data_IF_022679423475
#
_entry.id   IF_022679423475
#
_cell.length_a   1.000
_cell.length_b   1.000
_cell.length_c   1.000
_cell.angle_alpha   90.00
_cell.angle_beta   90.00
_cell.angle_gamma   90.00
#
_symmetry.space_group_name_H-M   'P 1'
#
loop_
_entity.id
_entity.type
_entity.pdbx_description
1 polymer ?
#
# COMPACT_ATOMS: atom_id res chain seq x y z
N UNK A 1 0.54 5.42 -18.67
CA UNK A 1 -0.56 4.86 -18.60
C UNK A 1 -0.45 4.85 -17.12
N UNK A 2 -0.97 5.29 -16.37
CA UNK A 2 -1.30 5.47 -14.96
C UNK A 2 -1.70 4.22 -13.98
N UNK A 3 -1.63 3.92 -13.18
CA UNK A 3 -2.01 2.76 -12.39
C UNK A 3 -2.91 3.11 -12.23
N UNK A 4 -4.46 2.25 -12.02
CA UNK A 4 -5.99 1.93 -11.43
C UNK A 4 -5.77 1.43 -10.08
N UNK A 5 -6.48 3.18 -8.79
CA UNK A 5 -6.12 2.55 -7.56
C UNK A 5 -7.42 2.65 -7.31
N UNK A 6 -8.73 2.26 -7.01
CA UNK A 6 -9.78 2.32 -6.98
C UNK A 6 -9.94 2.41 -5.21
N UNK A 7 -10.71 2.67 -4.74
CA UNK A 7 -10.53 2.89 -3.15
C UNK A 7 -12.18 2.86 -2.88
N UNK A 8 -12.18 1.88 -1.54
CA UNK A 8 -13.82 1.79 -0.75
C UNK A 8 -13.43 2.02 0.76
N UNK A 9 -14.38 3.15 1.44
CA UNK A 9 -14.01 3.63 2.33
C UNK A 9 -15.73 2.72 3.60
N UNK A 10 -15.00 1.83 4.24
CA UNK A 10 -15.75 1.53 5.08
C UNK A 10 -15.53 2.11 6.67
N UNK A 11 -16.19 1.91 7.57
CA UNK A 11 -16.35 2.10 8.79
C UNK A 11 -15.24 2.44 9.66
N UNK A 12 -14.05 1.63 9.41
CA UNK A 12 -13.01 1.20 10.10
C UNK A 12 -11.52 0.92 9.47
N UNK A 13 -11.84 0.94 7.62
CA UNK A 13 -11.45 0.28 7.24
C UNK A 13 -11.16 1.20 5.52
N UNK A 14 -10.27 0.85 4.73
CA UNK A 14 -10.10 1.18 4.12
C UNK A 14 -9.87 0.28 2.71
N UNK A 15 -10.47 -0.28 1.91
CA UNK A 15 -10.43 -1.11 0.22
C UNK A 15 -9.94 -0.64 -1.02
N UNK A 16 -8.54 -0.94 -1.21
CA UNK A 16 -7.66 -0.80 -2.43
C UNK A 16 -7.92 -1.50 -3.19
N UNK A 17 -8.39 -1.45 -4.66
CA UNK A 17 -7.92 -2.31 -5.93
C UNK A 17 -6.80 -1.39 -6.98
N UNK A 18 -5.76 -2.37 -6.96
CA UNK A 18 -4.62 -1.65 -7.21
C UNK A 18 -4.55 -2.65 -8.45
N UNK A 19 -4.12 -1.74 -9.55
CA UNK A 19 -3.35 -2.42 -11.31
C UNK A 19 -2.30 -1.38 -11.51
N UNK A 20 -1.01 -2.22 -11.55
CA UNK A 20 0.09 -1.46 -11.48
C UNK A 20 0.21 -1.47 -13.29
N UNK A 21 1.09 -0.37 -13.18
CA UNK A 21 1.34 0.36 -14.58
C UNK A 21 2.84 -0.25 -15.21
N UNK A 22 3.16 0.38 -16.51
CA UNK A 22 4.63 -0.30 -16.51
C UNK A 22 6.05 0.61 -16.35
N UNK A 23 5.25 1.66 -16.10
CA UNK A 23 6.59 2.75 -15.39
C UNK A 23 6.54 2.65 -13.96
N UNK A 24 8.39 2.60 -13.82
CA UNK A 24 8.94 2.36 -11.86
C UNK A 24 8.65 3.71 -11.90
N UNK A 25 8.33 3.59 -10.28
CA UNK A 25 8.63 4.96 -9.25
C UNK A 25 6.82 4.62 -9.00
N UNK A 26 6.16 6.35 -8.47
CA UNK A 26 4.80 6.36 -7.94
C UNK A 26 4.16 5.94 -9.21
N UNK A 27 3.03 5.05 -8.52
CA UNK A 27 1.99 4.53 -9.05
C UNK A 27 0.84 5.06 -8.93
N UNK A 28 0.84 5.75 -7.40
CA UNK A 28 -0.34 6.92 -7.94
C UNK A 28 -0.18 7.19 -5.74
N UNK A 29 -1.12 8.16 -5.59
CA UNK A 29 -1.98 8.17 -3.99
C UNK A 29 -3.16 8.57 -3.94
N UNK A 30 -3.40 8.08 -2.26
CA UNK A 30 -4.92 8.11 -1.54
C UNK A 30 -4.94 8.94 -0.78
N UNK A 31 -5.32 9.87 -1.10
CA UNK A 31 -6.17 11.14 0.36
C UNK A 31 -6.09 10.24 1.53
N UNK A 32 -5.85 10.78 2.78
CA UNK A 32 -6.87 10.16 4.15
C UNK A 32 -8.41 10.17 3.70
N UNK A 33 -8.71 9.34 4.26
CA UNK A 33 -10.25 9.17 3.88
C UNK A 33 -11.08 9.81 4.81
N UNK A 34 -10.40 10.35 5.84
CA UNK A 34 -11.22 10.82 7.63
C UNK A 34 -11.18 12.69 7.64
N UNK A 35 -9.54 12.74 6.63
CA UNK A 35 -9.84 14.02 7.24
C UNK A 35 -9.10 14.10 8.59
N UNK A 36 -8.39 13.47 9.14
CA UNK A 36 -8.25 13.33 11.12
C UNK A 36 -7.10 12.21 10.85
N UNK A 37 -6.19 12.23 12.01
CA UNK A 37 -5.19 11.21 12.63
C UNK A 37 -5.53 9.82 12.75
N UNK A 38 -5.42 8.65 11.59
CA UNK A 38 -5.60 7.68 11.63
C UNK A 38 -4.10 6.90 12.12
N UNK A 39 -4.68 6.27 13.28
CA UNK A 39 -3.44 4.74 13.96
C UNK A 39 -3.80 3.56 12.86
N UNK A 40 -3.04 3.41 11.56
CA UNK A 40 -3.15 2.17 11.15
C UNK A 40 -2.53 0.97 12.02
N UNK A 41 -4.03 -0.23 12.06
CA UNK A 41 -3.87 -1.36 12.91
C UNK A 41 -3.03 -2.82 12.35
N UNK A 42 -3.75 -2.57 11.04
CA UNK A 42 -3.74 -3.49 10.19
C UNK A 42 -3.10 -3.27 8.78
N UNK A 43 -2.58 -3.96 8.12
CA UNK A 43 -2.70 -4.17 6.47
C UNK A 43 -2.10 -5.25 5.76
N UNK A 44 -3.03 -5.54 4.70
CA UNK A 44 -3.13 -7.22 4.04
C UNK A 44 -2.77 -6.46 2.64
N UNK A 45 -2.06 -7.26 1.94
CA UNK A 45 -2.29 -7.40 0.32
C UNK A 45 -2.95 -8.43 -0.13
N UNK A 46 -3.32 -9.00 -0.98
CA UNK A 46 -4.16 -10.29 -1.50
C UNK A 46 -3.33 -10.02 -3.50
N UNK A 47 -2.55 -10.72 -3.44
CA UNK A 47 -1.86 -10.58 -4.58
C UNK A 47 -2.96 -11.66 -5.57
N UNK A 48 -3.48 -10.74 -6.61
CA UNK A 48 -4.45 -11.40 -7.30
C UNK A 48 -3.81 -11.80 -8.76
N UNK A 49 -3.15 -10.94 -9.54
CA UNK A 49 -2.50 -11.72 -10.73
C UNK A 49 -0.79 -10.89 -9.73
N UNK A 50 0.02 -11.79 -10.61
CA UNK A 50 1.82 -11.13 -10.26
C UNK A 50 2.17 -10.13 -11.14
N UNK A 51 3.45 -9.08 -11.17
CA UNK A 51 3.87 -8.96 -12.17
C UNK A 51 4.63 -9.96 -12.89
N UNK A 52 5.13 -10.14 -14.54
CA UNK A 52 5.98 -10.96 -14.77
C UNK A 52 7.55 -10.24 -14.52
N UNK A 53 7.83 -9.21 -14.12
CA UNK A 53 9.32 -9.44 -13.18
C UNK A 53 8.96 -9.36 -11.93
N UNK A 54 10.26 -9.32 -10.53
CA UNK A 54 10.87 -9.14 -10.20
C UNK A 54 10.77 -7.35 -9.75
N UNK A 55 9.38 -7.36 -9.57
CA UNK A 55 9.16 -5.67 -9.23
C UNK A 55 8.80 -5.84 -8.07
N UNK A 56 8.59 -4.80 -7.08
CA UNK A 56 8.54 -4.46 -5.55
C UNK A 56 7.70 -3.24 -5.25
N UNK A 57 7.49 -3.33 -4.45
CA UNK A 57 6.76 -2.04 -3.95
C UNK A 57 6.76 -1.56 -2.70
N UNK A 58 6.54 -0.20 -2.23
CA UNK A 58 6.25 0.29 -0.62
C UNK A 58 5.30 1.07 -1.03
N UNK A 59 4.67 0.76 0.21
CA UNK A 59 3.51 1.89 0.47
C UNK A 59 3.41 2.19 1.91
N UNK A 60 2.67 3.44 2.03
CA UNK A 60 3.43 4.09 3.26
C UNK A 60 2.47 5.58 3.15
N UNK A 61 2.46 5.99 4.60
CA UNK A 61 1.70 7.35 4.15
C UNK A 61 2.88 8.06 4.34
N UNK A 62 2.53 9.51 3.94
CA UNK A 62 3.45 10.66 3.88
C UNK A 62 3.11 11.94 3.02
N UNK A 63 3.91 12.94 2.33
CA UNK A 63 3.96 13.45 1.06
C UNK A 63 3.44 12.73 0.16
N UNK A 64 2.21 13.76 -0.65
CA UNK A 64 2.04 13.24 -1.90
C UNK A 64 3.42 12.79 -2.65
N UNK A 65 3.46 11.78 -3.75
CA UNK A 65 4.07 11.76 -4.26
C UNK A 65 5.73 10.82 -3.65
N UNK A 66 5.94 11.00 -2.85
CA UNK A 66 7.28 10.87 -2.01
C UNK A 66 7.12 9.40 -2.31
N UNK A 67 8.01 8.56 -1.76
CA UNK A 67 8.56 7.43 -1.90
C UNK A 67 8.28 6.72 0.06
N UNK A 68 7.26 5.91 0.24
CA UNK A 68 7.09 6.07 1.89
C UNK A 68 6.64 4.55 1.87
N UNK A 69 7.36 3.68 2.54
CA UNK A 69 7.32 2.20 3.09
C UNK A 69 7.37 1.62 4.30
N UNK A 70 6.40 2.75 5.25
CA UNK A 70 5.91 2.46 6.47
C UNK A 70 4.92 1.37 6.53
N UNK A 71 4.41 0.64 5.85
CA UNK A 71 3.52 -0.12 5.69
C UNK A 71 4.06 -1.10 5.40
N UNK A 72 4.71 -1.28 4.08
CA UNK A 72 5.08 -2.45 3.48
C UNK A 72 6.02 -1.86 2.26
N UNK A 73 7.50 -2.29 2.95
CA UNK A 73 8.69 -2.35 2.36
C UNK A 73 9.08 -3.37 1.25
N UNK A 74 9.41 -2.60 0.17
CA UNK A 74 10.06 -3.55 -0.83
C UNK A 74 9.33 -5.10 -1.10
N UNK A 75 7.64 -5.13 -1.28
CA UNK A 75 7.29 -5.97 -1.05
C UNK A 75 6.98 -6.60 -2.43
N UNK A 76 7.00 -8.22 -2.60
CA UNK A 76 6.88 -8.39 -3.88
C UNK A 76 5.94 -8.71 -4.87
N UNK A 77 5.66 -8.67 -5.87
CA UNK A 77 4.83 -8.44 -6.52
C UNK A 77 4.71 -9.28 -7.76
N UNK A 78 5.76 -10.32 -7.53
CA UNK A 78 6.11 -11.12 -9.25
C UNK A 78 4.85 -12.07 -8.89
N UNK A 79 4.56 -12.39 -7.69
CA UNK A 79 4.47 -13.60 -7.14
C UNK A 79 5.44 -14.81 -6.89
N UNK A 80 6.42 -14.31 -6.44
CA UNK A 80 7.45 -15.03 -6.50
C UNK A 80 7.31 -15.63 -5.00
N UNK A 81 6.23 -15.21 -4.01
CA UNK A 81 5.93 -15.81 -2.68
C UNK A 81 4.22 -17.16 -3.21
N UNK A 82 3.97 -16.86 -4.51
CA UNK A 82 2.66 -17.32 -4.71
C UNK A 82 1.79 -16.22 -4.61
N UNK A 83 0.77 -16.44 -5.60
CA UNK A 83 -0.98 -15.20 -5.15
C UNK A 83 -1.35 -16.03 -4.04
N UNK A 84 -2.02 -14.61 -3.57
CA UNK A 84 -2.80 -14.85 -2.37
C UNK A 84 -2.67 -13.79 -1.38
N UNK A 85 -2.99 -13.85 0.23
CA UNK A 85 -3.16 -13.06 1.07
C UNK A 85 -1.21 -13.13 1.44
N UNK A 86 -1.12 -11.77 1.61
CA UNK A 86 0.51 -11.33 2.42
C UNK A 86 -0.01 -10.52 3.55
N UNK A 87 0.16 -10.94 4.91
CA UNK A 87 -0.34 -10.30 5.65
C UNK A 87 1.17 -9.43 6.82
N UNK A 88 0.53 -8.19 6.30
CA UNK A 88 1.38 -7.25 7.21
C UNK A 88 1.21 -6.39 7.99
N UNK A 89 1.60 -6.58 9.62
CA UNK A 89 1.28 -5.83 10.58
C UNK A 89 2.46 -4.94 10.80
N UNK A 90 1.95 -3.00 10.85
CA UNK A 90 3.58 -2.65 11.22
C UNK A 90 4.53 -3.14 11.84
N UNK A 91 4.03 -3.34 12.93
CA UNK A 91 5.09 -3.74 14.10
C UNK A 91 5.75 -4.99 13.96
N UNK A 92 5.44 -5.89 13.18
CA UNK A 92 6.11 -6.95 12.26
C UNK A 92 7.37 -6.71 11.36
N UNK A 93 6.80 -5.38 11.06
CA UNK A 93 7.96 -5.16 9.67
C UNK A 93 8.82 -3.80 9.77
N UNK A 94 8.35 -3.69 10.94
CA UNK A 94 9.11 -2.12 11.47
C UNK A 94 9.38 -2.32 13.22
N UNK A 95 9.68 -1.63 13.71
CA UNK A 95 10.11 -1.95 15.49
C UNK A 95 8.85 -1.68 16.11
N UNK A 96 8.52 -2.84 16.62
CA UNK A 96 7.52 -3.68 17.12
C UNK A 96 6.44 -1.99 17.94
N UNK A 97 7.36 -1.05 18.87
CA UNK A 97 6.91 -0.03 19.28
C UNK A 97 6.30 0.98 18.86
N UNK A 98 6.34 0.67 17.20
CA UNK A 98 6.45 1.71 16.71
C UNK A 98 4.72 1.58 15.80
N UNK A 99 3.83 2.23 15.96
CA UNK A 99 2.48 2.05 15.22
C UNK A 99 3.01 2.86 13.97
N UNK A 100 1.78 2.77 12.58
CA UNK A 100 2.08 3.65 11.73
C UNK A 100 1.16 4.44 11.83
N UNK A 101 0.98 6.37 12.04
CA UNK A 101 0.22 7.09 12.09
C UNK A 101 0.31 7.45 10.18
N UNK A 102 -1.41 7.61 9.86
CA UNK A 102 -1.87 8.74 8.79
C UNK A 102 -1.78 9.81 8.90
N UNK A 103 -1.04 11.01 8.77
CA UNK A 103 -1.71 11.92 9.32
C UNK A 103 -2.82 12.68 8.45
N UNK A 104 -3.54 13.74 9.05
CA UNK A 104 -4.83 14.11 8.30
C UNK A 104 -4.78 14.45 6.88
N UNK A 105 -3.60 15.29 6.67
CA UNK A 105 -3.25 16.02 5.47
C UNK A 105 -2.19 15.11 4.44
N UNK A 106 -1.81 13.80 5.22
CA UNK A 106 -0.63 12.70 4.44
C UNK A 106 -1.05 12.03 3.19
N UNK A 107 -0.85 11.33 2.08
CA UNK A 107 -1.44 10.54 1.36
C UNK A 107 -0.62 9.02 1.79
N UNK A 108 -1.54 7.50 1.22
CA UNK A 108 -1.22 6.82 1.08
C UNK A 108 -0.84 6.71 0.10
N UNK A 109 0.90 6.51 -0.51
CA UNK A 109 2.21 6.43 -1.54
C UNK A 109 2.07 4.84 -1.99
N UNK A 110 1.91 4.45 -3.46
CA UNK A 110 2.27 3.67 -3.78
C UNK A 110 3.65 3.64 -4.67
N UNK A 111 4.68 3.06 -4.73
CA UNK A 111 5.80 3.48 -5.14
C UNK A 111 7.00 1.66 -5.60
N UNK A 112 6.60 1.55 -6.51
CA UNK A 112 7.15 0.34 -7.67
C UNK A 112 8.65 0.52 -7.71
N UNK A 113 9.40 -0.52 -7.71
CA UNK A 113 11.22 -0.15 -7.84
C UNK A 113 11.64 -1.59 -8.57
N UNK A 114 12.73 -1.42 -9.11
CA UNK A 114 13.66 -2.85 -9.60
C UNK A 114 12.73 -3.16 -11.25
N UNK A 115 11.67 -3.56 -11.46
CA UNK A 115 10.73 -3.59 -12.68
C UNK A 115 9.48 -3.19 -12.78
N UNK A 116 9.08 -3.46 -13.96
CA UNK A 116 8.04 -3.42 -13.93
C UNK A 116 6.46 -3.93 -13.54
N UNK A 117 5.68 -3.46 -12.87
CA UNK A 117 4.62 -3.90 -12.31
C UNK A 117 3.52 -4.52 -12.85
N UNK A 118 3.34 -4.59 -14.73
CA UNK A 118 2.80 -5.04 -14.99
C UNK A 118 2.46 -6.46 -14.89
N UNK A 119 1.63 -7.34 -15.25
CA UNK A 119 0.03 -7.18 -14.82
C UNK A 119 -0.78 -7.25 -13.67
N UNK A 120 0.51 -6.58 -12.65
CA UNK A 120 -0.19 -6.84 -11.19
C UNK A 120 -1.53 -6.40 -11.30
N UNK A 121 -2.09 -7.28 -10.46
CA UNK A 121 -3.41 -6.81 -9.91
C UNK A 121 -2.88 -7.15 -7.98
N UNK A 122 -3.88 -6.40 -7.45
CA UNK A 122 -3.65 -6.74 -5.99
C UNK A 122 -4.70 -5.81 -5.46
N UNK A 123 -5.30 -6.36 -4.15
CA UNK A 123 -5.86 -5.76 -3.37
C UNK A 123 -5.44 -5.40 -2.23
N UNK A 124 -5.60 -4.16 -1.31
CA UNK A 124 -5.01 -4.09 0.10
C UNK A 124 -6.34 -3.63 0.80
N UNK A 125 -6.45 -4.58 2.15
CA UNK A 125 -7.45 -4.30 3.19
C UNK A 125 -6.68 -3.29 4.28
N UNK A 126 -6.69 -2.10 4.85
CA UNK A 126 -6.40 -1.48 5.79
C UNK A 126 -6.97 -1.37 6.57
N UNK A 127 -6.81 -1.21 7.81
CA UNK A 127 -7.24 -1.20 9.08
C UNK A 127 -6.74 -0.19 9.92
N UNK A 128 -7.94 1.26 10.59
CA UNK A 128 -7.08 1.62 11.27
C UNK A 128 -7.65 2.09 12.26
N UNK A 129 -7.66 3.16 13.34
CA UNK A 129 -8.51 3.79 14.23
C UNK A 129 -8.37 5.10 14.35
N UNK A 130 -9.49 6.13 14.41
CA UNK A 130 -9.74 7.61 14.33
C UNK A 130 -8.35 7.85 15.76
N UNK A 131 -7.71 8.85 15.96
CA UNK A 131 -7.07 9.06 16.88
C UNK A 131 -7.03 10.28 17.22
N UNK A 132 -7.33 11.54 16.55
CA UNK A 132 -7.29 12.28 16.44
C UNK A 132 -8.50 13.70 15.50
#
# INVERSE_FOLDING_TARGET
MTAVINTEVGKDYLVIDFTGEAAIGLQGNIANPEGANLLITNSYMCLVTGATAAATMNVGPGASGADNSELHGAMPLDGGAGTGWMGYHPAVTQDASLAVLWGANEFLTFTTAAQSAVPCVAKFYIKYIRVA
#
